data_IF_601525182496
#
_entry.id   IF_601525182496
#
_cell.length_a   1.000
_cell.length_b   1.000
_cell.length_c   1.000
_cell.angle_alpha   90.00
_cell.angle_beta   90.00
_cell.angle_gamma   90.00
#
_symmetry.space_group_name_H-M   'P 1'
#
loop_
_entity.id
_entity.type
_entity.pdbx_description
1 polymer ?
#
# COMPACT_ATOMS: atom_id res chain seq x y z
N UNK A 1 -20.69 36.34 -20.83
CA UNK A 1 -19.66 36.03 -21.05
C UNK A 1 -19.23 34.76 -19.96
N UNK A 2 -19.95 33.84 -20.35
CA UNK A 2 -20.66 32.38 -19.20
C UNK A 2 -20.06 31.70 -19.37
N UNK A 3 -19.79 30.98 -20.95
CA UNK A 3 -19.90 29.86 -21.33
C UNK A 3 -18.50 28.91 -22.02
N UNK A 4 -17.18 29.54 -21.13
CA UNK A 4 -16.23 28.88 -20.70
C UNK A 4 -15.88 27.84 -19.96
N UNK A 5 -16.14 28.17 -18.98
CA UNK A 5 -16.00 27.16 -17.27
C UNK A 5 -16.52 25.70 -17.72
N UNK A 6 -17.66 25.86 -18.51
CA UNK A 6 -18.50 24.79 -18.66
C UNK A 6 -17.39 23.86 -19.74
N UNK A 7 -16.21 23.92 -20.17
CA UNK A 7 -15.88 22.83 -21.27
C UNK A 7 -14.71 22.70 -20.59
N UNK A 8 -14.28 23.37 -19.68
CA UNK A 8 -12.87 22.80 -19.02
C UNK A 8 -12.82 21.90 -18.03
N UNK A 9 -14.60 21.77 -17.18
CA UNK A 9 -15.13 20.93 -16.41
C UNK A 9 -15.53 19.57 -16.70
N UNK A 10 -15.75 19.76 -18.18
CA UNK A 10 -16.36 18.52 -18.90
C UNK A 10 -15.28 17.77 -19.57
N UNK A 11 -13.72 18.87 -19.84
CA UNK A 11 -12.58 17.71 -20.15
C UNK A 11 -11.83 17.51 -18.92
N UNK A 12 -12.06 18.01 -17.66
CA UNK A 12 -11.36 17.30 -16.89
C UNK A 12 -12.28 16.50 -16.90
N UNK A 13 -13.56 15.68 -16.48
CA UNK A 13 -14.19 15.03 -16.46
C UNK A 13 -14.35 13.64 -17.27
N UNK A 14 -13.72 13.84 -18.58
CA UNK A 14 -12.86 12.96 -19.69
C UNK A 14 -11.67 12.25 -19.55
N UNK A 15 -11.37 13.48 -18.59
CA UNK A 15 -9.69 12.61 -18.60
C UNK A 15 -9.93 11.63 -17.15
N UNK A 16 -10.66 11.48 -16.60
CA UNK A 16 -10.35 10.92 -15.22
C UNK A 16 -11.07 9.49 -14.69
N UNK A 17 -11.02 8.56 -15.91
CA UNK A 17 -11.82 6.97 -15.97
C UNK A 17 -10.77 6.28 -16.34
N UNK A 18 -9.90 6.18 -16.21
CA UNK A 18 -9.01 4.95 -16.47
C UNK A 18 -7.49 4.71 -15.61
N UNK A 19 -7.71 3.64 -15.67
CA UNK A 19 -6.31 2.84 -14.81
C UNK A 19 -5.19 2.52 -15.94
N UNK A 20 -4.17 2.78 -15.56
CA UNK A 20 -3.26 2.80 -16.41
C UNK A 20 -2.00 1.12 -15.80
N UNK A 21 -1.40 0.80 -16.65
CA UNK A 21 -0.40 -0.40 -16.73
C UNK A 21 1.13 0.07 -16.60
N UNK A 22 1.76 0.28 -15.55
CA UNK A 22 3.47 0.37 -16.12
C UNK A 22 3.94 -1.15 -16.27
N UNK A 23 4.28 -1.89 -17.56
CA UNK A 23 5.05 -2.87 -18.16
C UNK A 23 5.92 -3.74 -17.62
N UNK A 24 6.86 -2.18 -17.49
CA UNK A 24 8.21 -3.37 -16.69
C UNK A 24 7.61 -3.27 -15.45
N UNK A 25 7.03 -2.90 -14.78
CA UNK A 25 7.06 -3.24 -13.15
C UNK A 25 6.01 -4.22 -13.04
N UNK A 26 5.03 -5.02 -13.96
CA UNK A 26 4.04 -5.93 -13.88
C UNK A 26 4.84 -7.41 -14.08
N UNK A 27 4.91 -8.29 -13.36
CA UNK A 27 5.34 -9.10 -12.68
C UNK A 27 5.01 -10.43 -13.83
N UNK A 28 3.77 -10.41 -14.49
CA UNK A 28 3.15 -10.86 -15.86
C UNK A 28 3.38 -10.50 -16.78
N UNK A 29 3.96 -9.58 -16.79
CA UNK A 29 4.49 -8.89 -18.22
C UNK A 29 6.36 -9.19 -18.49
N UNK A 30 6.86 -8.84 -17.35
CA UNK A 30 8.44 -9.21 -16.82
C UNK A 30 8.75 -11.14 -17.33
N UNK A 31 7.50 -11.90 -16.98
CA UNK A 31 7.81 -13.15 -16.71
C UNK A 31 6.59 -14.32 -17.31
N UNK A 32 6.33 -14.26 -18.40
CA UNK A 32 5.76 -15.46 -18.95
C UNK A 32 5.51 -16.79 -18.11
N UNK A 33 6.27 -17.37 -17.05
CA UNK A 33 6.01 -18.39 -16.33
C UNK A 33 5.19 -17.53 -14.98
N UNK A 34 4.77 -16.36 -14.82
CA UNK A 34 4.34 -15.55 -13.38
C UNK A 34 2.40 -15.88 -13.95
N UNK A 35 1.91 -16.12 -13.03
CA UNK A 35 0.34 -16.60 -12.91
C UNK A 35 -0.13 -15.41 -12.37
N UNK A 36 0.30 -14.15 -11.99
CA UNK A 36 -0.77 -13.58 -10.76
C UNK A 36 -1.86 -12.91 -11.96
N UNK A 37 -2.55 -13.10 -11.34
CA UNK A 37 -4.04 -12.40 -11.53
C UNK A 37 -4.68 -12.01 -10.29
N UNK A 38 -4.17 -11.10 -9.18
CA UNK A 38 -4.34 -10.11 -8.12
C UNK A 38 -5.45 -8.80 -8.87
N UNK A 39 -4.85 -8.47 -10.22
CA UNK A 39 -5.90 -7.52 -10.76
C UNK A 39 -6.78 -7.70 -11.00
N UNK A 40 -7.43 -8.92 -12.04
CA UNK A 40 -8.63 -9.35 -12.57
C UNK A 40 -9.09 -9.73 -11.36
N UNK A 41 -8.70 -10.27 -10.44
CA UNK A 41 -9.47 -10.77 -9.48
C UNK A 41 -10.52 -10.32 -8.34
N UNK A 42 -9.94 -8.93 -8.56
CA UNK A 42 -10.38 -7.91 -7.53
C UNK A 42 -11.53 -6.90 -8.41
N UNK A 43 -11.50 -6.90 -9.87
CA UNK A 43 -12.15 -5.70 -10.47
C UNK A 43 -13.69 -6.49 -10.02
N UNK A 44 -14.65 -5.20 -10.10
CA UNK A 44 -15.92 -5.41 -9.84
C UNK A 44 -16.41 -5.51 -11.52
N UNK A 45 -16.03 -5.04 -12.24
CA UNK A 45 -16.98 -4.65 -13.30
C UNK A 45 -16.21 -5.54 -14.59
N UNK A 46 -14.75 -6.30 -13.95
CA UNK A 46 -14.44 -7.59 -14.76
C UNK A 46 -13.80 -6.87 -16.36
N UNK A 47 -13.08 -5.64 -16.08
CA UNK A 47 -12.47 -4.24 -16.59
C UNK A 47 -11.24 -5.24 -17.13
N UNK A 48 -10.55 -6.12 -16.78
CA UNK A 48 -9.04 -6.76 -16.60
C UNK A 48 -8.74 -8.06 -17.12
N UNK A 49 -8.38 -8.11 -17.79
CA UNK A 49 -8.02 -9.46 -18.44
C UNK A 49 -6.42 -9.76 -18.81
N UNK A 50 -6.48 -11.09 -17.75
CA UNK A 50 -4.81 -11.57 -18.05
C UNK A 50 -4.53 -12.78 -18.92
N UNK A 51 -3.45 -12.62 -19.84
CA UNK A 51 -3.77 -13.99 -20.60
C UNK A 51 -2.47 -14.26 -20.74
N UNK A 52 -1.95 -14.97 -21.54
CA UNK A 52 -0.12 -15.29 -22.06
C UNK A 52 0.36 -13.95 -22.82
N UNK A 53 0.07 -13.37 -23.05
CA UNK A 53 0.24 -11.94 -23.69
C UNK A 53 0.54 -10.80 -23.03
N UNK A 54 -0.27 -11.32 -21.68
CA UNK A 54 -0.22 -9.96 -20.67
C UNK A 54 -1.50 -9.61 -19.85
N UNK A 55 -1.43 -8.05 -19.26
CA UNK A 55 -2.74 -7.58 -18.70
C UNK A 55 -3.07 -6.75 -19.46
N UNK A 56 -4.46 -6.57 -19.89
CA UNK A 56 -5.24 -5.97 -20.67
C UNK A 56 -6.12 -5.41 -20.26
N UNK A 57 -6.59 -3.96 -20.28
CA UNK A 57 -7.62 -3.56 -19.22
C UNK A 57 -8.60 -2.53 -20.22
N UNK A 58 -9.56 -2.91 -20.66
CA UNK A 58 -11.07 -2.40 -20.77
C UNK A 58 -11.33 -1.19 -20.39
N UNK A 59 -10.89 -0.14 -20.98
CA UNK A 59 -10.83 1.17 -20.75
C UNK A 59 -12.31 1.76 -20.47
N UNK A 60 -13.29 1.37 -21.63
CA UNK A 60 -14.78 1.74 -21.79
C UNK A 60 -15.05 1.12 -20.28
N UNK A 61 -15.35 0.03 -19.86
CA UNK A 61 -15.73 -0.67 -18.84
C UNK A 61 -15.33 -0.37 -17.58
N UNK A 62 -14.12 0.74 -17.48
CA UNK A 62 -13.03 0.32 -16.14
C UNK A 62 -14.00 1.97 -15.51
N UNK A 63 -14.15 1.68 -14.40
CA UNK A 63 -14.74 2.49 -13.47
C UNK A 63 -13.50 3.66 -12.79
N UNK A 64 -12.32 3.06 -12.87
CA UNK A 64 -11.57 3.74 -11.71
C UNK A 64 -11.64 3.72 -10.12
N UNK A 65 -12.06 2.58 -9.87
CA UNK A 65 -12.24 2.45 -8.71
C UNK A 65 -11.22 2.22 -7.47
N UNK A 66 -9.58 1.88 -8.47
CA UNK A 66 -8.58 1.60 -7.92
C UNK A 66 -8.03 0.39 -6.87
N UNK A 67 -9.15 -0.91 -6.86
CA UNK A 67 -9.06 -1.80 -6.22
C UNK A 67 -7.78 -2.76 -7.19
N UNK A 68 -7.68 -2.52 -8.18
CA UNK A 68 -6.63 -3.42 -8.97
C UNK A 68 -5.68 -2.93 -8.36
N UNK A 69 -5.26 -1.56 -8.81
CA UNK A 69 -4.25 -0.81 -7.62
C UNK A 69 -3.78 -1.22 -6.30
N UNK A 70 -4.62 -1.25 -5.29
CA UNK A 70 -4.53 -1.54 -3.78
C UNK A 70 -3.86 -3.56 -4.40
N UNK A 71 -4.56 -3.95 -5.27
CA UNK A 71 -3.91 -5.56 -5.22
C UNK A 71 -2.88 -5.73 -6.32
N UNK A 72 -2.49 -4.43 -6.33
CA UNK A 72 -0.75 -4.70 -7.15
C UNK A 72 -0.22 -5.00 -6.48
N UNK A 73 0.81 -6.01 -5.94
CA UNK A 73 2.09 -5.80 -5.04
C UNK A 73 3.37 -4.97 -5.49
N UNK A 74 3.29 -4.73 -6.63
CA UNK A 74 4.75 -4.52 -6.96
C UNK A 74 4.07 -3.20 -7.79
N UNK A 75 2.68 -2.36 -7.13
CA UNK A 75 2.47 -0.66 -8.09
C UNK A 75 2.97 -0.63 -9.12
N UNK A 76 2.20 -1.92 -10.03
CA UNK A 76 2.69 -1.82 -11.55
C UNK A 76 1.19 -1.33 -11.87
N UNK A 77 -0.26 -0.67 -11.26
CA UNK A 77 -1.19 -0.26 -11.64
C UNK A 77 -1.21 1.14 -11.07
N UNK A 78 -1.74 2.09 -11.36
CA UNK A 78 -2.18 3.38 -11.23
C UNK A 78 -3.35 3.83 -11.77
N UNK A 79 -4.25 4.47 -11.20
CA UNK A 79 -5.79 5.56 -11.47
C UNK A 79 -4.79 6.69 -12.34
N UNK A 80 -5.43 7.00 -13.11
CA UNK A 80 -4.76 8.18 -14.22
C UNK A 80 -5.91 9.83 -13.35
N UNK A 81 -4.53 10.56 -13.33
CA UNK A 81 -4.93 11.62 -13.06
C UNK A 81 -5.11 11.89 -11.09
N UNK A 82 -4.56 10.41 -10.34
CA UNK A 82 -4.12 10.50 -9.09
C UNK A 82 -3.14 10.10 -8.79
N UNK A 83 -2.62 10.99 -7.91
CA UNK A 83 -0.89 10.33 -7.79
C UNK A 83 -1.44 10.23 -6.38
N UNK A 84 -0.16 8.99 -5.69
CA UNK A 84 -0.68 8.09 -4.73
C UNK A 84 1.09 8.76 -3.82
N UNK A 85 1.88 9.59 -4.58
CA UNK A 85 2.51 10.61 -3.87
C UNK A 85 2.48 11.45 -3.15
N UNK A 86 1.09 12.26 -3.55
CA UNK A 86 0.35 13.57 -2.82
C UNK A 86 -0.77 12.41 -2.43
N UNK A 87 -1.54 12.03 -2.58
CA UNK A 87 -2.08 11.23 -1.48
C UNK A 87 -1.45 10.54 0.04
N UNK A 88 0.04 10.08 0.03
CA UNK A 88 0.62 9.70 1.36
C UNK A 88 0.93 11.07 1.55
N UNK A 89 1.68 12.20 0.76
CA UNK A 89 2.04 13.50 1.47
C UNK A 89 0.77 13.82 2.31
N UNK A 90 -0.20 13.94 2.08
CA UNK A 90 -1.93 14.70 2.48
C UNK A 90 -1.85 13.61 3.81
N UNK A 91 -1.69 12.21 3.85
CA UNK A 91 -2.30 11.53 4.58
C UNK A 91 -1.37 11.72 5.87
N UNK A 92 0.34 11.83 5.83
CA UNK A 92 1.57 12.43 6.64
C UNK A 92 0.80 14.09 7.25
N UNK A 93 1.08 14.53 6.48
CA UNK A 93 0.13 15.98 7.37
C UNK A 93 -0.85 15.85 8.14
N UNK A 94 -1.74 15.38 7.82
CA UNK A 94 -3.25 15.40 8.00
C UNK A 94 -2.72 14.09 9.58
N UNK A 95 -2.23 13.11 9.41
CA UNK A 95 -2.28 12.69 10.87
C UNK A 95 -1.17 12.86 12.04
N UNK A 96 -0.51 14.08 11.74
CA UNK A 96 0.34 14.72 12.35
C UNK A 96 -0.65 15.45 13.30
N UNK A 97 -1.70 15.71 12.95
CA UNK A 97 -2.50 16.75 13.82
C UNK A 97 -3.24 16.27 14.68
N UNK A 98 -4.34 17.12 15.30
CA UNK A 98 -5.22 16.39 16.33
C UNK A 98 -6.59 16.30 15.97
N UNK A 99 -7.11 16.73 15.04
CA UNK A 99 -8.38 16.43 13.79
C UNK A 99 -8.02 15.19 13.23
N UNK A 100 -9.27 14.44 12.88
CA UNK A 100 -9.86 13.10 12.60
C UNK A 100 -9.20 13.37 10.65
N UNK A 101 -8.44 12.30 10.38
CA UNK A 101 -8.11 12.38 8.82
C UNK A 101 -9.11 11.61 7.94
N UNK A 102 -9.62 13.29 7.53
CA UNK A 102 -10.83 12.83 6.57
C UNK A 102 -10.38 12.62 5.04
N UNK A 103 -11.08 11.83 4.61
CA UNK A 103 -10.96 10.82 3.61
C UNK A 103 -12.85 10.86 2.70
N UNK A 104 -12.32 11.25 1.31
CA UNK A 104 -13.89 11.62 0.69
C UNK A 104 -13.71 10.94 -0.53
N UNK A 105 -14.48 10.50 -0.90
CA UNK A 105 -14.80 9.76 -2.49
C UNK A 105 -14.98 11.00 -3.59
N UNK A 106 -14.49 10.95 -4.53
CA UNK A 106 -14.41 11.42 -5.84
C UNK A 106 -16.03 11.93 -6.12
N UNK A 107 -16.88 11.23 -6.19
CA UNK A 107 -18.80 11.46 -6.28
C UNK A 107 -19.44 12.43 -4.85
N UNK A 108 -18.62 12.71 -4.02
CA UNK A 108 -18.38 13.40 -3.36
C UNK A 108 -18.32 14.97 -3.74
N UNK A 109 -18.50 15.37 -4.77
CA UNK A 109 -18.23 17.24 -5.30
C UNK A 109 -18.36 18.25 -4.90
N UNK A 110 -19.55 17.78 -4.49
CA UNK A 110 -20.97 19.27 -4.01
C UNK A 110 -20.96 19.22 -2.28
N UNK A 111 -19.84 18.63 -1.64
CA UNK A 111 -19.54 18.75 0.03
C UNK A 111 -18.50 19.48 0.08
N UNK A 112 -18.64 20.58 0.82
CA UNK A 112 -17.69 21.35 1.15
C UNK A 112 -16.93 20.61 2.21
N UNK A 113 -15.42 20.19 1.35
CA UNK A 113 -14.46 19.16 1.92
C UNK A 113 -12.90 19.88 2.24
N UNK A 114 -13.50 20.98 2.71
CA UNK A 114 -12.31 21.76 2.67
C UNK A 114 -11.40 21.16 4.39
N UNK A 115 -10.26 21.00 3.82
CA UNK A 115 -8.90 20.15 4.51
C UNK A 115 -9.35 18.35 4.33
N UNK A 116 -10.38 18.27 3.69
CA UNK A 116 -10.12 16.76 3.27
C UNK A 116 -9.45 16.11 2.43
N UNK A 117 -9.41 14.36 2.69
CA UNK A 117 -8.32 14.45 1.18
C UNK A 117 -9.13 13.73 0.46
N UNK A 118 -8.81 13.83 -0.83
CA UNK A 118 -10.07 13.26 -1.87
C UNK A 118 -9.35 12.11 -2.50
N UNK A 119 -10.50 10.79 -2.77
CA UNK A 119 -9.79 10.04 -3.46
C UNK A 119 -10.48 9.46 -4.68
N UNK A 120 -10.32 8.30 -5.58
CA UNK A 120 -10.93 7.82 -6.78
C UNK A 120 -12.12 7.37 -6.01
N UNK A 121 -12.21 6.23 -4.98
CA UNK A 121 -13.48 6.03 -4.15
C UNK A 121 -12.92 5.42 -3.55
N UNK A 122 -13.39 5.46 -1.70
CA UNK A 122 -13.68 4.64 -1.14
C UNK A 122 -12.99 3.32 -0.71
N UNK A 123 -12.79 2.30 -1.39
CA UNK A 123 -12.13 1.19 -2.34
C UNK A 123 -10.74 1.20 -2.58
N UNK A 124 -10.13 2.79 -2.50
CA UNK A 124 -8.83 2.83 -2.62
C UNK A 124 -8.29 3.06 -0.83
N UNK A 125 -8.78 2.97 0.17
CA UNK A 125 -8.65 3.29 1.42
C UNK A 125 -8.45 1.56 1.43
N UNK A 126 -7.48 1.31 2.05
CA UNK A 126 -7.05 0.14 2.25
C UNK A 126 -6.81 0.05 4.09
N UNK A 127 -6.32 -1.29 4.61
CA UNK A 127 -6.49 -1.43 6.19
C UNK A 127 -5.09 -0.69 6.03
N UNK A 128 -3.59 -1.09 5.66
CA UNK A 128 -2.33 -0.86 5.71
C UNK A 128 -2.65 1.01 5.28
N UNK A 129 -3.05 1.20 4.55
CA UNK A 129 -3.32 3.21 4.95
C UNK A 129 -3.87 3.48 6.16
N UNK A 130 -4.75 2.82 6.83
CA UNK A 130 -5.39 3.13 7.95
C UNK A 130 -4.05 3.06 9.15
N UNK A 131 -3.89 2.07 8.96
CA UNK A 131 -2.51 1.81 9.99
C UNK A 131 -1.40 2.65 9.89
N UNK A 132 -0.73 3.34 8.92
CA UNK A 132 0.14 4.29 8.54
C UNK A 132 -0.65 5.58 9.01
N UNK A 133 -1.45 5.85 8.62
CA UNK A 133 -2.60 6.99 10.04
C UNK A 133 -2.36 7.13 11.18
N UNK A 134 -2.26 5.73 11.51
CA UNK A 134 -2.66 5.46 13.24
C UNK A 134 -1.17 5.51 13.54
N UNK A 135 -0.03 4.88 12.75
CA UNK A 135 1.51 4.78 13.17
C UNK A 135 2.29 6.28 13.17
N UNK A 136 1.54 7.15 12.36
CA UNK A 136 1.87 8.31 11.99
C UNK A 136 1.01 9.84 13.10
N UNK A 137 0.29 9.13 14.28
CA UNK A 137 -0.10 9.53 15.17
C UNK A 137 -1.71 10.39 15.29
N UNK A 138 -2.48 9.58 13.96
CA UNK A 138 -3.69 9.69 13.92
C UNK A 138 -4.47 8.62 15.03
N UNK A 139 -5.68 9.27 15.46
CA UNK A 139 -6.65 8.33 16.40
C UNK A 139 -7.57 8.50 15.38
N UNK A 140 -8.45 8.83 14.85
CA UNK A 140 -9.51 8.85 14.26
C UNK A 140 -9.42 8.95 12.76
N UNK A 141 -9.97 8.55 11.47
CA UNK A 141 -10.29 8.44 10.51
C UNK A 141 -11.51 8.55 10.35
N UNK A 142 -12.32 9.64 9.38
CA UNK A 142 -13.44 9.81 9.12
C UNK A 142 -13.50 9.43 7.36
N UNK A 143 -14.44 8.39 7.06
CA UNK A 143 -14.48 8.42 5.18
C UNK A 143 -15.60 8.43 5.25
N UNK A 144 -16.09 10.06 3.97
CA UNK A 144 -17.20 10.08 3.44
C UNK A 144 -17.39 9.88 1.95
N UNK A 145 -18.88 9.16 1.81
CA UNK A 145 -19.09 8.65 0.24
C UNK A 145 -20.62 9.03 0.34
N UNK A 146 -21.20 9.13 -1.05
CA UNK A 146 -22.40 9.47 -1.41
C UNK A 146 -23.12 7.95 -2.07
N UNK A 147 -24.28 7.51 -2.31
CA UNK A 147 -25.30 6.55 -2.58
C UNK A 147 -24.17 5.50 -3.07
N UNK A 148 -23.68 4.56 -2.59
CA UNK A 148 -22.65 3.40 -3.27
C UNK A 148 -23.63 2.54 -3.69
N UNK A 149 -24.74 2.68 -4.30
CA UNK A 149 -25.72 1.45 -4.32
C UNK A 149 -26.33 2.12 -5.80
N UNK A 150 -26.18 3.36 -6.42
CA UNK A 150 -26.12 4.13 -7.73
C UNK A 150 -24.79 4.71 -8.44
N UNK A 151 -23.96 4.38 -7.70
CA UNK A 151 -22.56 4.58 -8.13
C UNK A 151 -21.73 3.48 -9.20
N UNK A 152 -21.14 3.84 -9.99
CA UNK A 152 -20.74 3.19 -11.19
C UNK A 152 -19.48 2.57 -10.91
N UNK A 153 -18.80 2.53 -9.58
CA UNK A 153 -17.65 1.85 -9.06
C UNK A 153 -18.42 1.24 -7.99
N UNK A 154 -19.18 0.74 -7.76
CA UNK A 154 -19.84 -0.20 -7.15
C UNK A 154 -19.42 -0.65 -6.00
N UNK A 155 -19.99 -0.52 -4.51
CA UNK A 155 -19.77 -0.73 -3.22
C UNK A 155 -18.38 -0.42 -2.57
N UNK A 156 -17.80 0.75 -2.60
CA UNK A 156 -16.71 1.55 -2.12
C UNK A 156 -16.88 1.31 -0.46
N UNK A 157 -17.82 1.95 -0.18
CA UNK A 157 -18.37 2.00 1.56
C UNK A 157 -18.17 0.72 2.20
N UNK A 158 -18.85 -0.31 1.59
CA UNK A 158 -18.44 -1.67 1.49
C UNK A 158 -17.08 -2.18 1.74
N UNK A 159 -16.61 -1.93 0.76
CA UNK A 159 -14.86 -2.16 0.57
C UNK A 159 -14.50 -1.81 1.73
N UNK A 160 -14.35 -0.27 2.02
CA UNK A 160 -13.57 0.10 2.92
C UNK A 160 -13.89 -0.24 4.73
N UNK A 161 -15.02 -0.82 4.44
CA UNK A 161 -15.19 -1.19 6.10
C UNK A 161 -14.64 -2.73 6.26
N UNK A 162 -14.48 -3.16 5.22
CA UNK A 162 -13.96 -4.50 5.75
C UNK A 162 -12.39 -4.48 5.81
N UNK A 163 -11.82 -3.05 5.33
CA UNK A 163 -10.73 -2.66 5.75
C UNK A 163 -10.23 -1.82 6.79
N UNK A 164 -11.52 -1.39 6.83
CA UNK A 164 -11.38 -1.24 8.33
C UNK A 164 -11.24 -1.50 9.87
N UNK A 165 -12.37 -3.12 9.22
CA UNK A 165 -12.45 -4.25 10.02
C UNK A 165 -11.22 -5.03 10.79
N UNK A 166 -10.53 -5.48 9.30
CA UNK A 166 -8.94 -5.58 9.20
C UNK A 166 -8.14 -4.44 10.03
N UNK A 167 -8.08 -3.09 9.85
CA UNK A 167 -7.44 -2.36 10.29
C UNK A 167 -7.89 -2.26 11.86
N UNK A 168 -8.76 -2.39 12.81
CA UNK A 168 -9.63 -1.94 14.00
C UNK A 168 -8.93 -3.46 14.59
N UNK A 169 -8.47 -4.60 13.70
CA UNK A 169 -8.33 -6.01 14.63
C UNK A 169 -6.70 -5.98 14.77
N UNK A 170 -6.01 -5.04 14.31
CA UNK A 170 -4.80 -4.70 13.91
C UNK A 170 -3.87 -3.40 15.43
N UNK A 171 -4.83 -2.72 15.49
CA UNK A 171 -4.38 -2.00 16.09
C UNK A 171 -5.73 -0.93 16.59
N UNK A 172 -5.84 -0.24 17.83
CA UNK A 172 -6.90 0.80 18.26
C UNK A 172 -6.74 1.59 17.81
N UNK A 173 -7.64 2.09 16.37
CA UNK A 173 -7.86 2.94 15.51
C UNK A 173 -9.46 3.15 15.39
N UNK A 174 -9.61 4.68 15.51
CA UNK A 174 -11.37 4.98 14.97
C UNK A 174 -11.80 4.83 13.74
N UNK A 175 -12.19 4.29 13.40
CA UNK A 175 -12.66 5.30 12.24
C UNK A 175 -14.48 4.72 11.47
N UNK A 176 -14.30 5.55 11.25
CA UNK A 176 -16.01 6.07 11.06
C UNK A 176 -16.15 6.25 9.57
N UNK A 177 -17.24 5.32 8.82
CA UNK A 177 -17.50 5.66 7.85
C UNK A 177 -19.12 6.07 7.22
N UNK A 178 -19.31 7.29 6.60
CA UNK A 178 -20.76 8.14 6.61
C UNK A 178 -21.04 7.91 5.34
N UNK A 179 -22.55 7.95 4.90
CA UNK A 179 -22.88 8.75 3.38
C UNK A 179 -23.52 10.22 4.12
N UNK A 180 -22.73 11.09 3.49
CA UNK A 180 -22.40 12.43 3.09
C UNK A 180 -23.75 13.17 2.58
N UNK A 181 -24.69 13.66 3.58
CA UNK A 181 -25.90 14.02 2.79
C UNK A 181 -25.42 15.84 1.82
N UNK A 182 -26.28 16.23 0.81
CA UNK A 182 -25.94 16.89 -0.06
C UNK A 182 -25.56 18.52 0.47
N UNK A 183 -25.53 18.40 1.98
CA UNK A 183 -25.35 20.21 2.56
C UNK A 183 -24.45 19.77 3.62
N UNK A 184 -24.06 19.20 3.82
CA UNK A 184 -22.97 18.58 5.35
C UNK A 184 -21.89 19.36 5.00
N UNK A 185 -21.59 20.53 6.10
CA UNK A 185 -20.51 21.00 6.15
C UNK A 185 -19.31 20.09 7.10
N UNK A 186 -18.58 19.67 6.98
CA UNK A 186 -17.55 18.63 7.64
C UNK A 186 -17.27 19.35 8.42
N UNK A 187 -17.15 20.18 9.01
CA UNK A 187 -16.64 20.96 9.90
C UNK A 187 -17.66 20.54 11.57
N UNK A 188 -17.20 19.74 11.79
CA UNK A 188 -17.07 19.55 13.02
C UNK A 188 -17.30 20.44 14.14
N UNK A 189 -18.21 21.19 14.68
CA UNK A 189 -18.21 22.20 16.07
C UNK A 189 -17.18 21.03 17.03
N UNK A 190 -16.46 22.27 17.36
CA UNK A 190 -15.43 21.56 18.66
C UNK A 190 -15.89 21.92 19.67
N UNK A 191 -16.39 20.71 20.47
CA UNK A 191 -16.62 20.13 21.62
C UNK A 191 -15.53 20.75 22.52
N UNK A 192 -16.59 21.62 24.01
CA UNK A 192 -15.70 21.52 24.88
C UNK A 192 -14.87 20.48 25.51
N UNK A 193 -15.27 19.31 25.10
CA UNK A 193 -13.67 18.05 25.65
C UNK A 193 -13.14 17.71 24.38
N UNK A 194 -13.03 18.05 23.35
CA UNK A 194 -12.04 18.22 22.05
C UNK A 194 -11.27 19.58 22.28
N UNK A 195 -12.05 20.69 23.12
CA UNK A 195 -11.28 21.83 22.98
C UNK A 195 -9.66 21.39 24.63
N UNK A 196 -10.42 20.97 25.29
CA UNK A 196 -9.03 20.42 26.45
C UNK A 196 -8.06 19.35 26.20
N UNK A 197 -8.78 18.42 25.06
CA UNK A 197 -7.77 17.35 24.79
C UNK A 197 -6.70 18.10 23.64
N UNK A 198 -7.17 19.26 22.57
CA UNK A 198 -6.36 20.04 22.28
C UNK A 198 -5.10 20.57 22.75
N UNK A 199 -5.43 21.04 24.10
CA UNK A 199 -4.36 21.85 24.93
C UNK A 199 -3.53 21.26 25.35
N UNK A 200 -3.73 19.78 26.15
CA UNK A 200 -2.83 18.97 25.95
C UNK A 200 -1.93 18.27 25.03
N UNK A 201 -2.65 18.68 23.26
CA UNK A 201 -1.68 18.21 22.58
C UNK A 201 -0.62 18.94 22.49
N UNK A 202 -0.96 20.44 22.11
CA UNK A 202 0.12 21.39 21.73
C UNK A 202 1.92 21.04 22.24
N UNK A 203 1.55 20.46 23.70
CA UNK A 203 2.64 20.16 24.31
C UNK A 203 3.76 18.66 23.65
N UNK A 204 3.16 18.09 22.54
CA UNK A 204 3.59 16.70 22.12
C UNK A 204 3.79 17.37 20.58
N UNK A 205 4.10 18.70 19.82
CA UNK A 205 3.82 18.97 18.69
C UNK A 205 5.29 19.17 17.71
N UNK A 206 6.46 19.20 18.78
CA UNK A 206 7.87 19.68 18.60
C UNK A 206 8.34 18.18 18.59
N UNK A 207 7.59 16.66 19.03
CA UNK A 207 7.67 15.57 18.25
C UNK A 207 7.14 15.01 16.73
N UNK A 208 6.25 16.07 16.53
CA UNK A 208 6.06 15.91 15.25
C UNK A 208 6.50 16.16 13.95
N UNK A 209 7.26 17.44 14.04
CA UNK A 209 8.26 17.83 13.08
C UNK A 209 9.17 16.62 12.26
N UNK A 210 9.48 16.21 13.83
CA UNK A 210 10.78 14.82 13.28
C UNK A 210 9.99 13.76 12.78
N UNK A 211 9.14 13.28 13.29
CA UNK A 211 7.81 12.41 12.63
C UNK A 211 7.71 12.28 11.01
N UNK A 212 7.31 13.37 10.79
CA UNK A 212 7.07 13.93 9.11
C UNK A 212 8.52 13.71 8.26
N UNK A 213 9.32 14.49 8.72
CA UNK A 213 11.12 13.94 8.13
C UNK A 213 11.19 12.54 8.01
N UNK A 214 11.11 11.65 9.28
CA UNK A 214 11.05 10.52 9.37
C UNK A 214 10.52 9.49 8.29
N UNK A 215 9.09 9.95 8.80
CA UNK A 215 7.85 9.29 7.73
C UNK A 215 8.45 9.37 5.89
N UNK A 216 9.18 10.82 5.59
CA UNK A 216 8.83 10.84 4.26
C UNK A 216 10.28 10.16 3.74
N UNK A 217 11.14 9.90 4.82
CA UNK A 217 12.58 9.67 4.17
C UNK A 217 12.55 8.35 4.13
N UNK A 218 11.55 7.58 4.64
CA UNK A 218 11.03 5.91 4.52
C UNK A 218 10.34 5.61 3.32
N UNK A 219 9.51 6.91 3.03
CA UNK A 219 8.13 6.43 2.26
C UNK A 219 9.01 6.76 0.43
N UNK A 220 10.13 7.96 0.70
CA UNK A 220 10.58 8.31 -0.88
C UNK A 220 11.81 7.68 -0.68
N UNK A 221 12.97 7.63 0.24
CA UNK A 221 14.66 7.22 0.11
C UNK A 221 14.77 6.16 -1.32
N UNK A 222 15.41 6.54 -2.03
CA UNK A 222 15.69 6.22 -3.56
C UNK A 222 16.84 4.74 -2.97
N UNK A 223 16.11 4.01 -4.02
CA UNK A 223 17.83 2.65 -4.23
C UNK A 223 18.34 2.83 -5.00
N UNK A 224 19.84 1.75 -4.83
CA UNK A 224 21.03 2.16 -5.43
C UNK A 224 21.01 0.93 -6.59
N UNK A 225 19.95 0.12 -6.76
CA UNK A 225 19.81 -1.28 -7.93
C UNK A 225 19.19 -0.41 -9.45
N UNK A 226 19.99 -0.76 -10.51
CA UNK A 226 19.52 -0.39 -11.98
C UNK A 226 18.25 -1.17 -12.47
N UNK A 227 18.21 -2.46 -12.24
CA UNK A 227 17.48 -3.41 -12.51
C UNK A 227 16.26 -3.65 -11.61
N UNK A 228 16.31 -3.26 -10.21
CA UNK A 228 15.02 -3.65 -9.37
C UNK A 228 13.93 -2.77 -9.56
N UNK A 229 12.61 -2.87 -9.58
CA UNK A 229 11.70 -1.72 -10.01
C UNK A 229 11.50 -1.27 -7.83
N UNK A 230 11.33 0.04 -7.86
CA UNK A 230 11.02 0.70 -6.64
C UNK A 230 9.98 -0.19 -5.85
N UNK A 231 10.15 -0.25 -4.13
CA UNK A 231 8.86 -1.02 -3.64
C UNK A 231 7.90 0.08 -3.87
N UNK A 232 6.58 -0.39 -3.83
CA UNK A 232 5.28 0.59 -4.18
C UNK A 232 4.81 1.64 -2.48
N UNK A 233 5.03 2.72 -2.38
CA UNK A 233 4.84 3.39 -1.75
C UNK A 233 3.75 3.00 -0.13
N UNK A 234 2.75 2.20 -0.52
CA UNK A 234 1.55 1.96 0.58
C UNK A 234 2.31 0.40 1.46
N UNK A 235 3.25 0.03 0.61
CA UNK A 235 4.03 -1.66 0.90
C UNK A 235 5.58 -0.47 2.03
N UNK A 236 5.87 0.12 1.72
CA UNK A 236 6.84 1.04 2.41
C UNK A 236 6.03 1.84 3.62
N UNK A 237 4.32 2.75 3.70
CA UNK A 237 4.35 2.67 4.19
C UNK A 237 3.49 1.79 5.25
N UNK A 238 2.90 0.60 4.91
CA UNK A 238 3.09 -0.42 5.48
C UNK A 238 4.22 -1.11 6.35
N UNK A 239 5.31 -1.07 6.08
CA UNK A 239 6.57 -1.87 6.38
C UNK A 239 6.88 -0.40 7.79
N UNK A 240 6.81 0.81 7.07
CA UNK A 240 6.65 1.60 8.55
C UNK A 240 5.58 1.65 9.35
N UNK A 241 4.73 1.46 9.63
CA UNK A 241 3.09 0.93 10.07
C UNK A 241 3.57 -0.15 11.47
N UNK A 242 3.70 -1.04 10.38
CA UNK A 242 4.01 -1.59 10.99
C UNK A 242 5.74 -1.98 12.02
N UNK A 243 6.54 -1.45 11.21
CA UNK A 243 7.88 -1.49 12.54
C UNK A 243 7.54 -0.18 14.05
N UNK A 244 6.47 0.95 13.53
CA UNK A 244 6.26 1.75 14.61
C UNK A 244 4.84 1.48 15.65
N UNK A 245 4.26 0.33 15.03
CA UNK A 245 3.26 -0.63 15.80
C UNK A 245 3.55 -1.65 16.84
N UNK A 246 4.71 -1.92 16.38
CA UNK A 246 5.76 -3.17 17.18
C UNK A 246 6.31 -2.81 18.11
N UNK A 247 7.31 -1.27 17.72
CA UNK A 247 8.03 -0.93 18.74
C UNK A 247 7.13 0.05 20.07
N UNK A 248 5.96 0.29 20.16
CA UNK A 248 5.18 0.84 20.79
C UNK A 248 4.40 0.29 21.86
N UNK A 249 3.65 -1.11 21.41
CA UNK A 249 2.67 -2.06 21.93
C UNK A 249 3.17 -3.44 21.88
N UNK A 250 3.18 -3.86 23.49
CA UNK A 250 3.28 -5.37 23.76
C UNK A 250 2.36 -6.35 23.67
N UNK A 251 0.98 -5.50 23.39
CA UNK A 251 -0.44 -6.22 23.32
C UNK A 251 -0.40 -6.58 21.31
N UNK A 252 0.66 -6.96 21.30
CA UNK A 252 0.32 -7.55 19.61
C UNK A 252 -0.31 -8.56 19.45
N UNK A 253 -1.26 -8.06 18.36
CA UNK A 253 -2.24 -9.68 18.14
C UNK A 253 -1.57 -10.65 16.83
N UNK A 254 -0.30 -11.83 16.98
CA UNK A 254 0.02 -12.51 16.12
C UNK A 254 -0.41 -12.95 15.19
N UNK A 255 -1.93 -13.14 15.57
CA UNK A 255 -2.64 -13.75 14.49
C UNK A 255 -3.03 -12.59 12.98
N UNK A 256 -3.19 -11.64 13.50
CA UNK A 256 -3.35 -10.79 12.56
C UNK A 256 -2.50 -10.28 11.57
N UNK A 257 -1.17 -10.46 11.73
CA UNK A 257 0.12 -9.74 11.42
C UNK A 257 0.68 -10.57 10.78
N UNK A 258 0.21 -12.52 10.71
CA UNK A 258 0.84 -13.29 9.98
C UNK A 258 0.56 -13.14 8.37
N UNK A 259 -0.28 -12.42 8.05
CA UNK A 259 -0.67 -12.10 6.50
C UNK A 259 0.05 -10.78 6.13
N UNK A 260 0.70 -10.44 6.89
CA UNK A 260 1.52 -9.28 6.43
C UNK A 260 3.25 -9.63 6.30
N UNK A 261 3.29 -10.33 7.61
CA UNK A 261 4.77 -10.41 8.05
C UNK A 261 5.73 -11.36 7.31
N UNK A 262 4.97 -12.16 6.74
CA UNK A 262 5.56 -13.35 5.93
C UNK A 262 7.23 -12.82 5.32
N UNK A 263 7.98 -13.83 6.26
CA UNK A 263 9.29 -14.05 5.61
C UNK A 263 9.52 -15.21 4.75
N UNK A 264 10.61 -14.84 3.77
CA UNK A 264 11.16 -16.15 3.09
C UNK A 264 11.95 -16.68 3.71
N UNK A 265 12.30 -18.41 3.30
CA UNK A 265 12.62 -19.54 3.83
C UNK A 265 13.46 -20.31 2.64
N UNK A 266 14.16 -20.96 2.75
CA UNK A 266 14.79 -21.74 1.49
C UNK A 266 15.31 -23.12 2.07
N UNK A 267 14.59 -23.94 1.57
CA UNK A 267 14.81 -25.63 2.12
C UNK A 267 16.53 -25.66 1.39
N UNK A 268 17.28 -26.24 2.05
CA UNK A 268 18.76 -25.93 1.93
C UNK A 268 19.25 -27.40 0.93
N UNK A 269 18.41 -28.42 1.35
CA UNK A 269 18.39 -29.54 0.59
C UNK A 269 17.78 -29.76 -0.70
N UNK A 270 16.95 -29.13 -1.01
CA UNK A 270 16.00 -29.03 -2.21
C UNK A 270 16.28 -27.52 -3.46
N UNK A 271 17.36 -26.65 -2.64
CA UNK A 271 17.73 -25.28 -3.16
C UNK A 271 19.72 -26.52 -4.11
N UNK A 272 19.31 -25.68 -5.19
CA UNK A 272 20.31 -25.93 -6.35
C UNK A 272 21.07 -24.76 -6.74
N UNK A 273 20.60 -23.30 -6.16
CA UNK A 273 21.21 -22.31 -6.21
C UNK A 273 21.26 -21.75 -7.64
N UNK A 274 20.09 -22.21 -8.51
CA UNK A 274 19.90 -21.83 -9.55
C UNK A 274 20.04 -20.20 -10.30
N UNK A 275 19.61 -19.36 -8.84
CA UNK A 275 19.68 -18.05 -8.89
C UNK A 275 18.74 -17.67 -9.41
N UNK A 276 17.18 -18.02 -9.87
CA UNK A 276 16.17 -17.65 -10.94
C UNK A 276 15.26 -17.15 -9.88
N UNK A 277 15.40 -17.21 -8.90
CA UNK A 277 14.05 -16.44 -7.46
C UNK A 277 14.72 -15.15 -7.59
N UNK A 278 15.71 -14.85 -7.37
CA UNK A 278 16.85 -13.46 -7.19
C UNK A 278 16.80 -12.41 -8.06
N UNK A 279 17.28 -13.48 -9.71
CA UNK A 279 16.72 -12.89 -11.13
C UNK A 279 15.83 -12.62 -11.34
N UNK A 280 14.42 -12.80 -10.75
CA UNK A 280 13.05 -12.91 -11.44
C UNK A 280 12.39 -11.63 -10.21
N UNK A 281 13.43 -11.47 -9.09
CA UNK A 281 12.51 -10.38 -8.06
C UNK A 281 12.47 -9.18 -8.43
N UNK A 282 11.02 -8.73 -8.50
CA UNK A 282 10.96 -7.12 -8.90
C UNK A 282 11.70 -6.34 -8.58
N UNK A 283 11.95 -6.65 -6.92
CA UNK A 283 12.29 -5.66 -6.02
C UNK A 283 13.92 -5.69 -5.75
N UNK A 284 14.41 -6.82 -6.25
CA UNK A 284 15.61 -6.95 -5.72
C UNK A 284 16.16 -7.72 -4.12
N UNK A 285 14.38 -7.47 -3.33
CA UNK A 285 14.35 -8.50 -2.15
C UNK A 285 14.76 -9.91 -1.70
N UNK A 286 15.31 -10.48 -3.05
CA UNK A 286 16.27 -11.67 -2.85
C UNK A 286 17.24 -11.16 -3.98
N UNK A 287 18.52 -11.48 -3.17
CA UNK A 287 20.45 -11.45 -3.51
C UNK A 287 21.05 -12.29 -3.58
N UNK A 288 21.66 -12.62 -4.60
CA UNK A 288 22.68 -13.45 -4.61
C UNK A 288 23.90 -12.88 -3.65
N UNK A 289 24.50 -14.40 -2.75
CA UNK A 289 25.83 -13.88 -1.91
C UNK A 289 27.01 -14.51 -3.10
N UNK A 290 27.84 -13.77 -3.15
CA UNK A 290 29.35 -14.23 -4.43
C UNK A 290 30.51 -13.97 -3.11
N UNK A 291 31.29 -15.08 -3.05
CA UNK A 291 32.39 -14.95 -2.71
C UNK A 291 33.48 -15.26 -3.64
N UNK A 292 34.48 -13.97 -3.30
CA UNK A 292 35.60 -13.74 -4.40
C UNK A 292 37.26 -14.78 -3.54
N UNK A 293 37.38 -15.63 -4.45
CA UNK A 293 38.45 -16.52 -4.01
C UNK A 293 39.52 -16.14 -5.06
N UNK A 294 39.31 -14.90 -5.26
CA UNK A 294 40.99 -14.29 -6.44
C UNK A 294 40.98 -15.18 -8.06
N UNK A 295 40.53 -16.15 -7.93
CA UNK A 295 40.38 -16.37 -9.53
C UNK A 295 39.03 -16.07 -9.81
N UNK A 296 37.89 -16.48 -9.38
CA UNK A 296 36.36 -16.07 -10.02
C UNK A 296 35.62 -15.94 -8.74
N UNK A 297 34.59 -15.37 -9.28
CA UNK A 297 33.12 -15.38 -8.56
C UNK A 297 32.58 -16.78 -8.31
N UNK A 298 32.63 -17.11 -6.80
CA UNK A 298 31.66 -18.51 -7.05
C UNK A 298 30.36 -17.91 -6.23
N UNK A 299 29.37 -18.54 -6.88
CA UNK A 299 28.30 -18.26 -5.99
C UNK A 299 27.90 -19.34 -4.97
N UNK A 300 27.94 -18.47 -3.61
CA UNK A 300 28.03 -18.94 -2.47
C UNK A 300 26.78 -18.87 -1.61
N UNK A 301 25.51 -17.89 -2.02
CA UNK A 301 24.06 -17.93 -1.25
C UNK A 301 23.23 -16.82 -1.89
N UNK A 302 21.90 -16.56 -1.07
CA UNK A 302 21.25 -16.49 -1.64
C UNK A 302 20.35 -15.83 -0.17
N UNK A 303 20.26 -14.38 -0.31
CA UNK A 303 20.17 -13.46 0.91
C UNK A 303 18.78 -13.00 0.54
N UNK A 304 18.32 -12.73 1.71
CA UNK A 304 16.59 -12.03 1.55
C UNK A 304 16.64 -10.31 2.62
N UNK A 305 16.14 -9.43 2.07
CA UNK A 305 15.75 -8.09 3.00
C UNK A 305 14.51 -7.80 2.41
N UNK A 306 13.79 -8.29 3.92
CA UNK A 306 12.30 -7.65 3.93
C UNK A 306 11.67 -7.04 3.95
N UNK A 307 12.18 -5.68 4.33
CA UNK A 307 11.95 -4.24 4.13
C UNK A 307 12.28 -3.94 2.55
N UNK A 308 12.45 -4.75 1.79
CA UNK A 308 12.29 -4.41 0.30
C UNK A 308 11.22 -5.47 -1.11
N UNK A 309 11.25 -6.52 0.34
CA UNK A 309 9.60 -7.53 -0.43
C UNK A 309 8.65 -7.02 -0.60
N UNK A 310 8.10 -7.04 -1.37
CA UNK A 310 6.59 -6.77 -2.13
C UNK A 310 5.61 -7.90 -2.05
N UNK A 311 5.73 -8.97 -1.31
CA UNK A 311 5.06 -10.02 -1.32
C UNK A 311 4.13 -10.51 -2.39
N UNK A 312 4.72 -9.98 -3.65
CA UNK A 312 4.19 -10.85 -4.77
C UNK A 312 3.79 -12.28 -5.19
N UNK A 313 5.11 -13.13 -4.24
CA UNK A 313 4.96 -14.97 -4.39
C UNK A 313 5.72 -15.23 -5.49
N UNK A 314 6.12 -13.81 -6.38
CA UNK A 314 6.84 -14.51 -7.86
C UNK A 314 7.74 -15.72 -7.95
N UNK A 315 8.79 -15.18 -6.51
CA UNK A 315 10.29 -16.30 -6.08
C UNK A 315 9.32 -17.83 -5.67
N UNK A 316 8.75 -17.88 -5.37
CA UNK A 316 7.93 -19.30 -5.15
C UNK A 316 7.16 -20.14 -6.03
N UNK A 317 6.74 -18.82 -7.34
CA UNK A 317 5.86 -19.95 -8.59
C UNK A 317 7.38 -20.09 -9.38
N UNK A 318 8.11 -19.20 -9.45
CA UNK A 318 9.82 -19.92 -10.48
C UNK A 318 10.70 -20.56 -9.99
N UNK A 319 10.22 -21.24 -9.00
CA UNK A 319 11.34 -22.01 -8.21
C UNK A 319 10.73 -23.20 -8.71
N UNK A 320 11.56 -24.49 -9.90
CA UNK A 320 11.42 -25.77 -9.97
C UNK A 320 11.57 -26.89 -9.32
N UNK A 321 12.02 -26.43 -8.05
CA UNK A 321 12.72 -27.36 -7.28
C UNK A 321 11.46 -27.18 -5.61
N UNK A 322 10.78 -26.32 -5.72
CA UNK A 322 9.65 -25.69 -4.77
C UNK A 322 10.37 -25.32 -3.22
N UNK A 323 11.71 -25.01 -3.40
CA UNK A 323 12.89 -24.96 -2.16
C UNK A 323 12.37 -23.54 -1.00
N UNK A 324 11.72 -22.41 -1.96
CA UNK A 324 11.32 -21.36 -1.38
C UNK A 324 9.91 -21.58 -0.66
N UNK A 325 9.86 -20.96 0.67
CA UNK A 325 8.70 -21.08 1.70
C UNK A 325 8.70 -19.54 1.75
N UNK A 326 7.66 -19.29 2.61
CA UNK A 326 7.36 -18.42 3.07
C UNK A 326 6.86 -18.89 4.55
N UNK A 327 7.31 -18.61 5.83
CA UNK A 327 7.08 -18.60 6.87
C UNK A 327 6.70 -17.18 7.65
N UNK A 328 5.80 -17.41 8.77
CA UNK A 328 5.85 -15.89 9.80
C UNK A 328 7.16 -16.48 10.92
N UNK A 329 7.51 -14.77 11.08
CA UNK A 329 8.41 -15.22 12.46
C UNK A 329 8.01 -15.81 13.70
N UNK A 330 8.76 -16.64 14.45
CA UNK A 330 8.82 -16.67 15.71
C UNK A 330 8.93 -15.67 16.79
N UNK A 331 8.86 -14.57 16.11
CA UNK A 331 8.81 -13.03 17.27
C UNK A 331 8.57 -11.82 16.55
N UNK A 332 8.08 -11.01 17.31
CA UNK A 332 7.93 -9.25 17.04
C UNK A 332 9.60 -9.54 16.76
N UNK A 333 10.92 -9.73 17.69
CA UNK A 333 11.68 -9.28 17.57
C UNK A 333 13.36 -10.02 16.10
N UNK A 334 12.25 -11.25 16.10
CA UNK A 334 12.68 -11.85 14.38
C UNK A 334 12.47 -10.80 13.58
N UNK A 335 11.12 -10.61 13.75
CA UNK A 335 10.43 -9.87 12.37
C UNK A 335 11.02 -7.82 12.16
N UNK A 336 11.40 -7.74 13.37
CA UNK A 336 12.25 -6.23 13.45
C UNK A 336 13.65 -6.40 12.82
N UNK A 337 14.10 -7.96 12.95
CA UNK A 337 15.12 -7.85 12.16
C UNK A 337 15.74 -8.35 11.05
N UNK A 338 14.57 -8.96 10.25
CA UNK A 338 14.36 -8.85 8.92
C UNK A 338 14.13 -8.06 8.32
N UNK A 339 12.81 -6.68 9.39
CA UNK A 339 12.81 -5.57 8.00
C UNK A 339 14.14 -4.44 7.96
N UNK A 340 15.27 -4.68 9.23
CA UNK A 340 16.29 -3.91 9.37
C UNK A 340 17.70 -4.44 8.44
N UNK A 341 17.94 -5.63 8.38
CA UNK A 341 18.78 -6.53 7.92
C UNK A 341 18.82 -7.51 6.43
N UNK A 342 20.04 -7.45 5.47
CA UNK A 342 19.68 -8.27 4.64
C UNK A 342 20.07 -9.88 5.03
N UNK A 343 19.02 -10.62 5.23
CA UNK A 343 19.16 -11.93 5.95
C UNK A 343 19.78 -12.90 4.95
N UNK A 344 20.87 -13.79 5.08
CA UNK A 344 21.32 -15.21 4.53
C UNK A 344 20.28 -16.58 4.80
N UNK A 345 19.65 -16.62 3.54
CA UNK A 345 18.53 -17.86 3.65
C UNK A 345 19.47 -18.84 3.12
N UNK A 346 20.37 -19.03 2.67
CA UNK A 346 21.34 -20.48 2.10
C UNK A 346 22.64 -19.88 2.02
N UNK A 347 23.45 -20.05 2.45
CA UNK A 347 25.08 -20.43 2.14
C UNK A 347 25.57 -21.49 1.88
N UNK A 348 26.57 -22.16 0.47
CA UNK A 348 27.12 -22.78 0.82
C UNK A 348 28.73 -22.85 0.06
#
# INVERSE_FOLDING_TARGET
>A
MFGRLRTADKILSAFDSSVRIEICKCVRQRNKRADCTNCSAVCPVSAITVSSEGVFIEQDKCTACGRCVNACKVGALSVKGFSEKTYFDALISKSAGSDPVKIICSECSDIDNSGAIRVPCLSYVTAETMLFCAASGAEEIRLYHKKCTECRRINGASAAEKEAEKARSIYRITVDIEEAAAKTSISSPISRRDFFRHLNRKTKSSATGIMNSFSHQILYGKKKSSFAVDLPIRKRALNFALYRILKDDAEFNEHLVREWVGIRYINSEKCRLCGICYKLCPTGALSEISEDNGEFLKKAGIAFNKSMCSDCGNCLKVCSEKALAVRVPDSVEEFKFYLKNNVELIHR
#
